data_IF_539537308934
#
_entry.id   IF_539537308934
#
_cell.length_a   1.000
_cell.length_b   1.000
_cell.length_c   1.000
_cell.angle_alpha   90.00
_cell.angle_beta   90.00
_cell.angle_gamma   90.00
#
_symmetry.space_group_name_H-M   'P 1'
#
loop_
_entity.id
_entity.type
_entity.pdbx_description
1 polymer ?
#
# COMPACT_ATOMS: atom_id res chain seq x y z
N UNK A 1 -24.52 28.60 61.02
CA UNK A 1 -23.81 27.84 60.60
C UNK A 1 -22.63 27.69 59.80
N UNK A 2 -21.59 27.49 60.67
CA UNK A 2 -20.05 27.43 60.26
C UNK A 2 -20.10 26.51 58.99
N UNK A 3 -19.17 27.24 57.84
CA UNK A 3 -17.97 26.59 56.75
C UNK A 3 -17.12 26.67 57.37
N UNK A 4 -16.30 25.91 57.58
CA UNK A 4 -15.07 25.51 58.24
C UNK A 4 -13.64 24.37 57.55
N UNK A 5 -13.15 24.22 56.29
CA UNK A 5 -12.00 24.04 56.54
C UNK A 5 -11.26 22.78 56.13
N UNK A 6 -10.49 23.01 54.58
CA UNK A 6 -9.96 21.78 53.95
C UNK A 6 -8.89 20.93 55.06
N UNK A 7 -9.15 19.17 55.14
CA UNK A 7 -8.39 18.51 55.33
C UNK A 7 -7.58 18.04 54.79
N UNK A 8 -6.33 18.42 54.65
CA UNK A 8 -5.44 17.52 53.62
C UNK A 8 -5.03 16.17 54.12
N UNK A 9 -5.42 15.28 53.42
CA UNK A 9 -4.99 13.61 53.34
C UNK A 9 -4.15 13.35 52.49
N UNK A 10 -2.99 13.45 52.34
CA UNK A 10 -2.14 12.45 51.66
C UNK A 10 -2.54 11.10 51.21
N UNK A 11 -2.09 10.65 50.25
CA UNK A 11 -2.60 9.14 49.82
C UNK A 11 -1.53 8.36 51.09
N UNK A 12 -2.08 7.37 51.64
CA UNK A 12 -0.91 6.15 51.91
C UNK A 12 -0.82 5.60 50.78
N UNK A 13 1.13 6.13 51.09
CA UNK A 13 1.64 4.36 49.98
C UNK A 13 1.73 3.02 50.91
N UNK A 14 1.39 2.14 49.66
CA UNK A 14 0.97 0.68 50.24
C UNK A 14 1.85 -0.08 48.81
N UNK A 15 2.65 -0.63 48.94
CA UNK A 15 3.11 -1.55 47.66
C UNK A 15 2.29 -2.78 47.84
N UNK A 16 2.89 -3.43 46.72
CA UNK A 16 2.40 -4.68 46.52
C UNK A 16 0.72 -5.60 46.61
N UNK A 17 0.08 -5.46 45.87
CA UNK A 17 -0.65 -6.95 45.38
C UNK A 17 -0.06 -7.02 43.53
N UNK A 18 0.82 -8.30 43.66
CA UNK A 18 1.10 -8.62 42.55
C UNK A 18 -0.21 -9.80 42.39
N UNK A 19 -0.65 -10.52 41.20
CA UNK A 19 -1.29 -11.34 41.22
C UNK A 19 -2.42 -11.26 40.98
N UNK A 20 -3.28 -11.63 39.79
CA UNK A 20 -3.07 -12.53 38.59
C UNK A 20 -4.41 -11.99 37.26
N UNK A 21 -3.50 -11.49 36.59
CA UNK A 21 -3.11 -11.55 35.04
C UNK A 21 -3.03 -12.83 34.87
N UNK A 22 -3.97 -13.17 34.09
CA UNK A 22 -4.20 -14.51 33.22
C UNK A 22 -2.88 -14.63 32.28
N UNK A 23 -1.76 -15.47 32.52
CA UNK A 23 -0.56 -15.45 31.64
C UNK A 23 -0.98 -16.07 30.66
N UNK A 24 -1.97 -16.59 30.09
CA UNK A 24 -2.31 -17.82 29.17
C UNK A 24 -2.37 -17.05 27.99
N UNK A 25 -3.13 -15.54 28.25
CA UNK A 25 -3.75 -14.94 26.81
C UNK A 25 -2.67 -14.35 26.10
N UNK A 26 -1.74 -13.61 27.17
CA UNK A 26 -0.63 -12.83 26.95
C UNK A 26 -0.04 -13.28 26.38
N UNK A 27 0.46 -14.47 26.76
CA UNK A 27 1.82 -15.64 26.02
C UNK A 27 1.16 -16.01 24.66
N UNK A 28 0.10 -15.96 24.27
CA UNK A 28 -0.39 -16.44 22.98
C UNK A 28 -0.54 -15.45 21.79
N UNK A 29 -0.69 -14.01 22.42
CA UNK A 29 -0.55 -13.35 21.13
C UNK A 29 1.02 -12.85 21.17
N UNK A 30 1.84 -13.16 21.91
CA UNK A 30 3.43 -13.02 21.61
C UNK A 30 3.86 -13.46 20.90
N UNK A 31 3.33 -14.66 20.58
CA UNK A 31 3.82 -15.73 20.08
C UNK A 31 3.63 -15.46 18.34
N UNK A 32 2.85 -15.17 17.87
CA UNK A 32 2.39 -14.45 16.76
C UNK A 32 2.65 -12.88 15.66
N UNK A 33 2.93 -12.39 16.74
CA UNK A 33 3.54 -10.96 16.67
C UNK A 33 4.72 -10.64 16.55
N UNK A 34 5.32 -11.57 17.22
CA UNK A 34 7.23 -11.25 16.92
C UNK A 34 7.90 -11.77 15.51
N UNK A 35 6.97 -12.11 14.67
CA UNK A 35 7.91 -12.72 12.97
C UNK A 35 7.07 -12.21 12.07
N UNK A 36 6.56 -11.27 11.77
CA UNK A 36 5.93 -10.96 10.51
C UNK A 36 7.41 -9.95 10.41
N UNK A 37 7.88 -10.50 9.66
CA UNK A 37 9.33 -9.26 8.94
C UNK A 37 8.13 -8.15 7.93
N UNK A 38 8.80 -7.06 8.08
CA UNK A 38 7.74 -5.91 7.82
C UNK A 38 8.49 -5.67 6.13
N UNK A 39 7.91 -6.32 4.88
CA UNK A 39 7.91 -5.80 3.55
C UNK A 39 8.23 -5.00 3.42
N UNK A 40 8.90 -4.29 2.96
CA UNK A 40 9.37 -2.80 2.19
C UNK A 40 9.24 -3.01 0.77
N UNK A 41 9.11 -2.03 0.21
CA UNK A 41 8.56 -1.40 -1.39
C UNK A 41 9.75 -1.90 -2.14
N UNK A 42 11.11 -2.24 -1.65
CA UNK A 42 12.70 -2.87 -2.14
C UNK A 42 12.73 -3.86 -2.09
N UNK A 43 12.12 -4.71 -1.46
CA UNK A 43 11.72 -6.03 -1.25
C UNK A 43 11.15 -6.80 -2.38
N UNK A 44 10.19 -5.96 -3.40
CA UNK A 44 9.90 -6.42 -4.12
C UNK A 44 10.07 -5.88 -5.59
N UNK A 45 11.35 -4.73 -5.45
CA UNK A 45 11.09 -3.37 -6.59
C UNK A 45 12.10 -4.43 -7.49
N UNK A 46 11.12 -4.64 -8.76
CA UNK A 46 11.71 -4.95 -10.37
C UNK A 46 12.32 -4.44 -11.42
N UNK A 47 12.95 -4.31 -11.95
CA UNK A 47 13.56 -3.49 -13.15
C UNK A 47 11.99 -3.67 -14.22
N UNK A 48 11.60 -3.06 -13.87
CA UNK A 48 10.41 -2.66 -15.43
C UNK A 48 10.83 -2.35 -17.06
N UNK A 49 10.62 -2.66 -17.94
CA UNK A 49 11.24 -2.25 -18.97
C UNK A 49 10.30 -0.59 -19.27
N UNK A 50 11.03 0.42 -20.17
CA UNK A 50 10.39 1.60 -20.16
C UNK A 50 10.17 1.61 -21.16
N UNK A 51 9.69 2.84 -22.04
CA UNK A 51 9.69 3.62 -23.26
C UNK A 51 9.19 4.84 -23.40
N UNK A 52 9.83 5.73 -24.67
CA UNK A 52 9.56 6.92 -25.07
C UNK A 52 8.53 7.60 -25.10
N UNK A 53 7.91 8.90 -24.80
CA UNK A 53 7.27 9.63 -25.81
C UNK A 53 7.21 9.70 -27.25
N UNK A 54 8.41 9.08 -28.00
CA UNK A 54 8.51 8.99 -29.43
C UNK A 54 8.50 7.53 -29.68
N UNK A 55 8.54 7.00 -28.86
CA UNK A 55 8.75 5.28 -29.23
C UNK A 55 7.27 5.40 -29.91
N UNK A 56 6.80 4.81 -31.52
CA UNK A 56 6.01 4.25 -31.76
C UNK A 56 4.58 3.58 -31.04
N UNK A 57 3.42 3.56 -30.78
CA UNK A 57 2.87 2.63 -30.40
C UNK A 57 2.77 1.24 -30.25
N UNK A 58 2.98 0.94 -31.54
CA UNK A 58 3.28 -0.64 -31.85
C UNK A 58 4.12 -1.15 -30.82
N UNK A 59 5.69 -0.54 -31.07
CA UNK A 59 6.40 -0.98 -29.99
C UNK A 59 6.40 -1.05 -28.69
N UNK A 60 5.36 -0.12 -27.65
CA UNK A 60 5.08 0.14 -26.83
C UNK A 60 3.98 -1.27 -26.37
N UNK A 61 3.03 -1.19 -26.94
CA UNK A 61 1.85 -2.70 -27.14
C UNK A 61 2.50 -4.00 -27.36
N UNK A 62 3.84 -4.30 -28.33
CA UNK A 62 4.67 -5.47 -28.52
C UNK A 62 5.63 -5.63 -27.36
N UNK A 63 6.08 -4.62 -26.66
CA UNK A 63 7.03 -4.52 -25.02
C UNK A 63 6.03 -5.47 -24.14
N UNK A 64 4.58 -4.55 -23.90
CA UNK A 64 3.28 -4.95 -22.90
C UNK A 64 3.24 -6.66 -23.30
N UNK A 65 2.82 -7.02 -24.49
CA UNK A 65 2.34 -8.14 -25.40
C UNK A 65 3.50 -9.12 -24.69
N UNK A 66 4.74 -8.90 -24.96
CA UNK A 66 5.81 -10.10 -25.17
C UNK A 66 6.52 -9.91 -23.16
N UNK A 67 6.11 -9.13 -22.55
CA UNK A 67 6.41 -9.25 -21.05
C UNK A 67 5.40 -9.36 -20.26
N UNK A 68 4.28 -9.58 -20.89
CA UNK A 68 3.32 -9.89 -20.02
C UNK A 68 3.03 -8.73 -19.04
N UNK A 69 3.03 -7.59 -19.26
CA UNK A 69 3.07 -6.59 -18.30
C UNK A 69 2.24 -5.82 -18.22
N UNK A 70 1.16 -5.49 -17.19
CA UNK A 70 -0.03 -5.36 -17.22
C UNK A 70 0.13 -3.14 -17.52
N UNK A 71 1.26 -2.66 -17.63
CA UNK A 71 1.56 -1.14 -17.91
C UNK A 71 2.92 -1.35 -18.15
N UNK A 72 3.37 0.38 -18.67
CA UNK A 72 4.78 0.48 -19.33
C UNK A 72 4.97 1.93 -18.26
N UNK A 73 5.95 2.25 -18.05
CA UNK A 73 6.50 3.44 -17.59
C UNK A 73 6.86 4.23 -18.82
N UNK A 74 6.21 5.23 -19.20
CA UNK A 74 6.68 6.37 -20.32
C UNK A 74 7.50 7.37 -19.67
N UNK A 75 8.63 7.14 -20.34
CA UNK A 75 10.01 8.45 -19.96
C UNK A 75 10.05 9.13 -20.73
N UNK A 76 10.77 10.34 -20.39
CA UNK A 76 11.10 11.48 -21.54
C UNK A 76 12.80 10.82 -21.84
N UNK A 77 13.65 11.96 -22.77
CA UNK A 77 14.41 11.93 -23.24
C UNK A 77 15.87 11.86 -22.68
N UNK A 78 15.83 11.87 -21.01
CA UNK A 78 16.37 11.63 -19.92
C UNK A 78 16.44 10.82 -19.04
N UNK A 79 15.34 9.88 -19.55
CA UNK A 79 15.14 8.64 -19.09
C UNK A 79 14.72 9.03 -17.33
N UNK A 80 13.60 10.01 -17.37
CA UNK A 80 12.59 10.59 -16.68
C UNK A 80 11.62 10.48 -16.14
N UNK A 81 10.96 9.39 -15.24
CA UNK A 81 9.27 8.77 -15.25
C UNK A 81 8.75 10.23 -15.75
N UNK A 82 7.74 10.08 -16.66
CA UNK A 82 6.79 10.54 -17.05
C UNK A 82 5.33 10.55 -16.90
N UNK A 83 4.99 9.34 -16.60
CA UNK A 83 3.89 8.45 -16.71
C UNK A 83 3.72 7.41 -16.74
N UNK A 84 2.50 6.59 -16.43
CA UNK A 84 2.10 5.06 -16.98
C UNK A 84 1.35 4.73 -17.80
N UNK A 85 1.61 4.05 -18.93
CA UNK A 85 1.01 3.39 -19.84
C UNK A 85 0.10 2.33 -19.62
N UNK A 86 -0.69 2.37 -19.00
CA UNK A 86 -1.81 0.97 -18.49
C UNK A 86 -2.21 0.31 -19.82
N UNK A 87 -2.32 -0.93 -19.60
CA UNK A 87 -2.77 -1.91 -20.54
C UNK A 87 -4.13 -1.57 -20.68
N UNK A 88 -5.08 -1.56 -20.35
CA UNK A 88 -6.59 -0.72 -20.54
C UNK A 88 -6.52 0.01 -21.70
N UNK A 89 -5.74 0.78 -21.52
CA UNK A 89 -5.55 2.38 -22.49
C UNK A 89 -4.91 1.60 -23.05
N UNK A 90 -4.26 0.95 -24.07
CA UNK A 90 -3.91 0.21 -25.26
C UNK A 90 -5.15 -0.36 -25.13
N UNK A 91 -5.68 -1.48 -24.78
CA UNK A 91 -6.95 -2.19 -25.41
C UNK A 91 -7.97 -1.45 -25.86
N UNK A 92 -8.05 -0.07 -25.10
CA UNK A 92 -8.87 0.60 -26.14
C UNK A 92 -8.69 1.13 -27.10
N UNK A 93 -7.60 0.81 -27.58
CA UNK A 93 -7.19 1.37 -29.39
C UNK A 93 -7.26 -0.02 -30.19
N UNK A 94 -7.48 -1.08 -29.54
CA UNK A 94 -8.14 -2.21 -30.60
C UNK A 94 -9.59 -2.84 -30.28
N UNK A 95 -10.41 -2.20 -29.22
CA UNK A 95 -11.51 -2.03 -28.97
C UNK A 95 -12.06 -0.95 -30.02
N UNK A 96 -13.03 -1.33 -31.57
CA UNK A 96 -13.72 -0.20 -32.28
C UNK A 96 -14.53 0.50 -31.50
N UNK A 97 -14.45 1.75 -31.65
CA UNK A 97 -15.35 2.76 -30.96
C UNK A 97 -16.84 2.53 -30.19
N UNK A 98 -17.60 2.31 -31.39
CA UNK A 98 -19.11 1.59 -31.10
C UNK A 98 -19.04 1.05 -29.93
N UNK A 99 -18.12 0.13 -29.51
CA UNK A 99 -18.29 -0.72 -28.06
C UNK A 99 -17.74 0.12 -27.15
N UNK A 100 -16.87 1.13 -27.06
CA UNK A 100 -16.29 1.80 -25.82
C UNK A 100 -17.66 2.84 -25.61
N UNK A 101 -18.60 3.28 -26.12
CA UNK A 101 -19.27 4.05 -25.82
C UNK A 101 -20.79 3.14 -25.64
N UNK A 102 -20.94 2.13 -25.57
CA UNK A 102 -21.88 1.27 -24.85
C UNK A 102 -22.29 1.45 -23.76
N UNK A 103 -23.10 1.40 -22.75
CA UNK A 103 -23.15 1.87 -21.50
C UNK A 103 -23.57 0.30 -21.12
N UNK A 104 -24.08 -0.37 -21.71
CA UNK A 104 -24.70 -2.01 -21.29
C UNK A 104 -23.28 -2.75 -21.09
N UNK A 105 -21.78 -2.21 -21.92
CA UNK A 105 -20.67 -2.70 -21.63
C UNK A 105 -19.49 -2.04 -20.03
N UNK A 106 -20.44 -1.06 -19.75
CA UNK A 106 -19.46 -0.49 -18.53
C UNK A 106 -20.06 -0.87 -17.63
#
# INVERSE_FOLDING_TARGET
MLGSEQQTREPPTAASVAGAAIPTLQAHLHRHAEQVDFMHASDIAVNVPTVTVHDPVAQAVRVMAVSRLPGLIVVDDRSRPLMVLPGTQVLRLAVPGAYQDDPALA
#
